data_IF_363723030957
#
_entry.id   IF_363723030957
#
_cell.length_a   1.000
_cell.length_b   1.000
_cell.length_c   1.000
_cell.angle_alpha   90.00
_cell.angle_beta   90.00
_cell.angle_gamma   90.00
#
_symmetry.space_group_name_H-M   'P 1'
#
loop_
_entity.id
_entity.type
_entity.pdbx_description
1 polymer ?
#
# COMPACT_ATOMS: atom_id res chain seq x y z
N UNK A 1 13.53 4.26 3.94
CA UNK A 1 13.09 3.32 3.39
C UNK A 1 12.88 2.80 1.57
N UNK A 2 12.19 1.92 1.15
CA UNK A 2 12.57 1.84 -0.32
C UNK A 2 11.54 2.06 -0.88
N UNK A 3 10.39 2.42 -0.53
CA UNK A 3 9.29 2.67 -1.27
C UNK A 3 9.17 4.83 -1.04
N UNK A 4 8.26 5.04 -2.19
CA UNK A 4 8.02 6.28 -2.37
C UNK A 4 6.89 6.81 -0.88
N UNK A 5 6.77 7.90 0.03
CA UNK A 5 6.62 8.47 0.91
C UNK A 5 6.56 9.92 0.54
N UNK A 6 5.46 10.32 -0.40
CA UNK A 6 5.11 11.83 -0.68
C UNK A 6 4.88 12.16 0.46
N UNK A 7 5.07 13.37 0.51
CA UNK A 7 4.32 14.47 1.17
C UNK A 7 3.60 15.41 0.91
N UNK A 8 2.04 14.89 1.43
CA UNK A 8 0.42 15.65 0.82
C UNK A 8 0.09 16.64 2.14
N UNK A 9 -0.46 17.77 1.74
CA UNK A 9 -1.47 18.03 2.47
C UNK A 9 -3.01 17.93 2.81
N UNK A 10 -3.73 18.25 4.14
CA UNK A 10 -4.61 17.23 3.95
C UNK A 10 -5.79 17.42 2.93
N UNK A 11 -5.78 18.02 2.04
CA UNK A 11 -7.09 18.08 1.47
C UNK A 11 -6.63 17.77 0.15
N UNK A 12 -5.85 16.50 -0.02
CA UNK A 12 -5.35 16.42 -1.16
C UNK A 12 -5.96 15.29 -2.22
N UNK A 13 -5.88 15.76 -3.33
CA UNK A 13 -6.84 14.85 -4.26
C UNK A 13 -6.11 14.75 -5.45
N UNK A 14 -6.55 13.02 -6.33
CA UNK A 14 -6.58 12.81 -7.26
C UNK A 14 -7.51 13.54 -8.61
N UNK A 15 -6.97 13.12 -9.36
CA UNK A 15 -8.04 13.39 -11.09
C UNK A 15 -8.63 11.84 -10.70
N UNK A 16 -10.10 11.77 -10.43
CA UNK A 16 -10.83 10.81 -10.05
C UNK A 16 -10.94 10.00 -11.28
N UNK A 17 -10.77 10.09 -12.68
CA UNK A 17 -10.22 9.43 -13.88
C UNK A 17 -9.36 9.20 -14.03
N UNK A 18 -9.15 7.56 -13.57
CA UNK A 18 -7.86 7.09 -14.07
C UNK A 18 -7.57 6.61 -15.13
N UNK A 19 -5.86 6.81 -15.72
CA UNK A 19 -5.20 5.99 -16.73
C UNK A 19 -4.65 4.47 -16.66
N UNK A 20 -5.08 4.44 -17.75
CA UNK A 20 -4.74 2.13 -17.52
C UNK A 20 -3.42 2.47 -17.61
N UNK A 21 -2.26 2.51 -16.74
CA UNK A 21 -0.90 2.27 -17.02
C UNK A 21 -0.49 0.71 -17.53
N UNK A 22 -1.43 0.09 -17.58
CA UNK A 22 -1.24 -1.56 -17.35
C UNK A 22 -2.03 -2.09 -18.24
N UNK A 23 -2.40 -3.89 -18.85
CA UNK A 23 -3.35 -4.02 -18.74
C UNK A 23 -3.00 -5.51 -19.05
N UNK A 24 -4.19 -6.41 -19.49
CA UNK A 24 -4.37 -7.75 -19.39
C UNK A 24 -2.89 -8.72 -20.37
N UNK A 25 -2.90 -7.51 -21.71
CA UNK A 25 -1.71 -7.69 -21.96
C UNK A 25 -0.33 -7.54 -22.43
N UNK A 26 -0.54 -6.74 -21.20
CA UNK A 26 1.06 -6.31 -20.81
C UNK A 26 1.67 -6.80 -19.60
N UNK A 27 0.33 -7.34 -18.20
CA UNK A 27 1.01 -7.61 -17.00
C UNK A 27 0.58 -8.98 -17.19
N UNK A 28 -0.40 -9.84 -18.22
CA UNK A 28 -1.40 -10.77 -17.48
C UNK A 28 -3.08 -10.70 -16.42
N UNK A 29 -3.19 -11.97 -16.63
CA UNK A 29 -4.57 -11.70 -15.52
C UNK A 29 -4.00 -10.87 -13.74
N UNK A 30 -4.99 -11.18 -13.40
CA UNK A 30 -5.15 -10.62 -12.17
C UNK A 30 -4.09 -10.21 -11.39
N UNK A 31 -3.83 -8.96 -11.69
CA UNK A 31 -2.56 -8.03 -10.56
C UNK A 31 -3.20 -8.23 -9.59
N UNK A 32 -2.22 -8.31 -8.47
CA UNK A 32 -2.77 -9.04 -6.85
C UNK A 32 -1.89 -7.77 -6.08
N UNK A 33 -0.68 -7.65 -6.40
CA UNK A 33 0.35 -6.60 -5.31
C UNK A 33 1.17 -5.71 -6.52
N UNK A 34 1.32 -4.46 -6.14
CA UNK A 34 2.06 -3.44 -6.42
C UNK A 34 2.97 -2.87 -6.14
N UNK A 35 4.21 -2.59 -5.96
CA UNK A 35 5.41 -1.75 -5.16
C UNK A 35 5.92 -0.70 -6.19
N UNK A 36 6.27 0.70 -5.80
CA UNK A 36 7.09 1.59 -6.21
C UNK A 36 7.95 2.20 -5.85
N UNK A 37 9.97 1.54 -6.30
CA UNK A 37 10.67 1.80 -5.26
C UNK A 37 10.95 3.76 -5.64
N UNK A 38 12.24 4.13 -4.74
CA UNK A 38 12.21 5.30 -4.85
C UNK A 38 12.89 6.03 -6.26
N UNK A 39 12.94 5.12 -6.79
CA UNK A 39 13.21 5.13 -8.62
C UNK A 39 12.47 5.10 -9.18
N UNK A 40 10.95 4.89 -8.92
CA UNK A 40 9.87 4.64 -9.64
C UNK A 40 10.30 4.02 -10.41
N UNK A 41 11.01 2.77 -9.85
CA UNK A 41 10.51 1.03 -10.61
C UNK A 41 9.79 0.56 -10.01
N UNK A 42 8.80 -0.03 -11.15
CA UNK A 42 7.34 0.00 -10.83
C UNK A 42 7.35 -1.88 -11.04
N UNK A 43 6.89 -2.75 -9.89
CA UNK A 43 7.23 -4.50 -9.75
C UNK A 43 5.96 -4.69 -9.33
N UNK A 44 4.92 -4.89 -10.71
CA UNK A 44 3.99 -5.82 -10.38
C UNK A 44 3.89 -7.50 -10.09
N UNK A 45 2.94 -8.45 -9.00
CA UNK A 45 3.27 -9.83 -9.45
C UNK A 45 1.28 -9.85 -9.89
N UNK A 46 1.86 -10.62 -11.23
CA UNK A 46 1.31 -10.82 -11.88
C UNK A 46 0.69 -12.47 -12.68
N UNK A 47 -0.09 -13.04 -12.87
CA UNK A 47 0.11 -14.14 -13.77
C UNK A 47 1.54 -15.45 -13.29
N UNK A 48 1.36 -15.00 -11.84
CA UNK A 48 2.70 -15.97 -11.70
C UNK A 48 4.17 -15.43 -11.77
N UNK A 49 4.12 -14.31 -11.99
CA UNK A 49 5.23 -13.31 -12.67
C UNK A 49 5.81 -12.04 -11.93
N UNK A 50 6.84 -11.78 -11.61
CA UNK A 50 7.33 -10.37 -11.12
C UNK A 50 7.51 -9.38 -12.09
N UNK A 51 6.61 -8.63 -12.79
CA UNK A 51 7.05 -7.75 -13.95
C UNK A 51 7.79 -6.83 -13.47
N UNK A 52 8.84 -6.08 -13.52
CA UNK A 52 9.63 -4.85 -13.14
C UNK A 52 9.66 -3.92 -14.96
N UNK A 53 9.50 -2.55 -14.46
CA UNK A 53 8.68 -1.42 -15.51
C UNK A 53 9.34 -0.60 -14.56
N UNK A 54 9.41 0.74 -15.66
CA UNK A 54 9.99 2.10 -15.03
C UNK A 54 8.50 2.89 -15.25
N UNK A 55 8.05 4.08 -14.42
CA UNK A 55 7.50 4.82 -15.22
C UNK A 55 7.63 5.79 -16.01
N UNK A 56 6.56 5.33 -17.38
CA UNK A 56 6.51 5.81 -19.01
C UNK A 56 6.83 5.03 -19.70
N UNK A 57 7.27 3.52 -18.73
CA UNK A 57 6.90 2.42 -20.16
C UNK A 57 5.75 1.62 -19.42
N UNK A 58 5.33 1.20 -20.87
CA UNK A 58 4.06 0.12 -20.11
C UNK A 58 4.73 -1.10 -20.27
N UNK A 59 5.31 -1.53 -20.99
CA UNK A 59 5.92 -2.98 -20.95
C UNK A 59 7.13 -3.44 -20.22
N UNK A 60 7.00 -4.34 -19.45
CA UNK A 60 8.33 -4.88 -18.69
C UNK A 60 9.50 -4.83 -18.96
N UNK A 61 10.39 -4.42 -18.53
CA UNK A 61 11.74 -4.55 -18.43
C UNK A 61 12.57 -5.88 -18.03
N UNK A 62 11.85 -6.59 -17.19
CA UNK A 62 12.48 -7.74 -16.48
C UNK A 62 11.16 -8.67 -16.05
N UNK A 63 11.12 -9.68 -16.65
CA UNK A 63 9.99 -10.39 -15.90
C UNK A 63 10.84 -11.86 -15.49
N UNK A 64 10.90 -12.16 -13.80
CA UNK A 64 11.11 -13.03 -12.95
C UNK A 64 10.16 -14.13 -12.56
N UNK A 65 10.21 -15.39 -13.23
CA UNK A 65 8.99 -16.61 -13.04
C UNK A 65 9.00 -16.91 -11.45
N UNK A 66 7.35 -16.90 -11.29
CA UNK A 66 7.39 -17.63 -9.85
C UNK A 66 6.73 -18.89 -10.03
N UNK A 67 7.20 -19.97 -9.32
CA UNK A 67 6.10 -21.39 -8.73
C UNK A 67 5.03 -21.03 -8.08
N UNK A 68 4.51 -19.66 -7.54
CA UNK A 68 3.54 -19.66 -7.08
C UNK A 68 2.23 -19.37 -7.86
N UNK A 69 1.24 -19.81 -7.35
CA UNK A 69 -0.54 -19.72 -7.69
C UNK A 69 -1.06 -18.35 -7.06
N UNK A 70 -0.79 -17.79 -5.67
CA UNK A 70 -1.50 -17.06 -5.30
C UNK A 70 -0.71 -16.29 -4.93
N UNK A 71 0.46 -15.71 -4.89
CA UNK A 71 0.78 -14.64 -3.99
C UNK A 71 0.13 -13.39 -4.06
N UNK A 72 0.20 -12.80 -2.94
CA UNK A 72 -0.84 -11.74 -2.32
C UNK A 72 0.40 -10.45 -2.74
N UNK A 73 1.46 -10.12 -1.70
CA UNK A 73 2.64 -9.25 -1.65
C UNK A 73 3.49 -9.35 -2.01
N UNK A 74 3.99 -8.34 -2.48
CA UNK A 74 5.52 -8.14 -3.24
C UNK A 74 6.14 -6.84 -1.63
N UNK A 75 7.31 -6.68 -1.72
CA UNK A 75 7.88 -5.69 -1.29
C UNK A 75 9.35 -5.80 -2.04
N UNK A 76 9.93 -4.79 -1.84
CA UNK A 76 11.45 -4.68 -2.15
C UNK A 76 12.17 -3.78 -1.41
N UNK A 77 13.33 -3.85 -1.16
CA UNK A 77 14.55 -4.02 -0.43
C UNK A 77 15.62 -2.44 -1.32
N UNK A 78 16.11 -1.64 -0.38
CA UNK A 78 17.17 -0.95 -0.77
C UNK A 78 18.15 -1.09 -2.18
N UNK A 79 18.68 -2.22 -1.63
CA UNK A 79 19.45 -3.05 -2.33
C UNK A 79 18.78 -4.14 -3.62
N UNK A 80 17.84 -3.25 -4.08
CA UNK A 80 16.77 -3.86 -5.15
C UNK A 80 16.32 -5.80 -4.75
N UNK A 81 16.48 -6.21 -3.75
CA UNK A 81 16.26 -7.70 -3.59
C UNK A 81 14.82 -7.93 -3.50
N UNK A 82 13.87 -8.79 -3.36
CA UNK A 82 12.36 -9.13 -3.77
C UNK A 82 11.81 -10.02 -3.00
N UNK A 83 11.28 -9.29 -1.84
CA UNK A 83 10.28 -10.37 -1.29
C UNK A 83 8.86 -10.67 -1.27
N UNK A 84 8.39 -11.83 -1.30
CA UNK A 84 7.24 -12.39 -2.34
C UNK A 84 6.99 -13.82 -1.13
N UNK A 85 5.10 -13.33 -0.85
CA UNK A 85 4.83 -14.34 -0.28
C UNK A 85 4.80 -15.43 -1.58
N UNK A 86 4.65 -16.88 -0.98
CA UNK A 86 4.51 -18.14 -1.35
C UNK A 86 4.04 -19.39 -0.33
N UNK A 87 2.89 -18.81 -0.59
CA UNK A 87 1.88 -19.94 0.27
C UNK A 87 2.65 -20.14 1.90
N UNK A 88 3.55 -20.99 2.12
CA UNK A 88 3.83 -21.61 3.26
C UNK A 88 5.06 -20.57 3.50
N UNK A 89 6.03 -19.92 2.53
CA UNK A 89 7.04 -19.44 2.67
C UNK A 89 6.95 -17.75 2.07
N UNK A 90 7.76 -17.06 2.77
CA UNK A 90 8.27 -15.80 1.98
C UNK A 90 9.71 -16.08 1.42
N UNK A 91 9.20 -16.25 -0.13
CA UNK A 91 10.98 -16.22 -1.05
C UNK A 91 11.49 -14.42 -1.00
N UNK A 92 12.67 -14.21 -1.04
CA UNK A 92 13.85 -13.63 -1.27
C UNK A 92 14.69 -14.06 -2.74
N UNK A 93 14.07 -13.30 -3.66
CA UNK A 93 14.94 -13.02 -4.75
C UNK A 93 16.09 -12.34 -4.48
N UNK A 94 17.14 -12.59 -4.45
CA UNK A 94 18.49 -12.01 -4.24
C UNK A 94 19.01 -10.81 -5.95
N UNK A 95 18.97 -10.45 -5.63
CA UNK A 95 18.60 -9.50 -6.53
C UNK A 95 20.49 -9.31 -7.42
N UNK A 96 21.83 -9.58 -7.14
CA UNK A 96 22.74 -9.60 -7.93
C UNK A 96 23.08 -10.84 -8.24
N UNK A 97 22.04 -12.13 -7.70
CA UNK A 97 22.60 -13.26 -7.85
C UNK A 97 21.74 -14.08 -8.90
N UNK A 98 20.66 -12.85 -8.94
CA UNK A 98 19.22 -13.91 -9.88
C UNK A 98 18.83 -15.06 -9.67
N UNK A 99 19.12 -15.16 -7.78
CA UNK A 99 18.17 -16.55 -7.13
C UNK A 99 17.21 -16.46 -6.50
N UNK A 100 16.72 -17.58 -5.89
CA UNK A 100 15.60 -17.39 -5.01
C UNK A 100 16.69 -18.15 -3.54
N UNK A 101 16.15 -17.47 -2.47
CA UNK A 101 15.94 -17.71 -1.14
C UNK A 101 14.96 -18.16 -0.92
N UNK A 102 15.23 -18.74 0.77
CA UNK A 102 13.87 -18.60 1.84
C UNK A 102 13.92 -17.18 3.25
N UNK A 103 13.05 -16.30 2.89
CA UNK A 103 13.24 -15.50 3.97
C UNK A 103 12.25 -15.59 5.39
N UNK A 104 11.29 -16.50 5.62
CA UNK A 104 10.60 -16.82 6.52
C UNK A 104 9.93 -18.54 5.99
N UNK A 105 10.01 -19.35 7.07
CA UNK A 105 9.15 -20.20 6.96
C UNK A 105 8.57 -20.55 8.45
N UNK A 106 7.39 -21.63 8.40
CA UNK A 106 6.24 -21.95 8.86
C UNK A 106 5.04 -20.77 9.17
N UNK A 107 4.68 -20.08 7.96
CA UNK A 107 3.69 -19.50 7.73
C UNK A 107 2.49 -20.01 7.08
N UNK A 108 1.39 -18.84 7.09
CA UNK A 108 0.35 -19.56 5.86
C UNK A 108 0.83 -17.91 5.30
N UNK A 109 -0.47 -17.92 4.28
CA UNK A 109 -0.41 -16.77 3.02
C UNK A 109 -0.36 -15.68 3.93
N UNK A 110 0.98 -14.67 3.37
CA UNK A 110 1.03 -13.35 3.60
C UNK A 110 0.35 -12.13 2.50
N UNK A 111 -0.73 -11.39 3.32
CA UNK A 111 -1.68 -10.89 2.38
C UNK A 111 -1.24 -9.27 2.71
N UNK A 112 0.03 -9.28 3.33
CA UNK A 112 0.90 -8.41 3.41
C UNK A 112 1.89 -8.59 3.80
N UNK A 113 2.63 -7.57 3.49
CA UNK A 113 4.62 -8.15 3.41
C UNK A 113 4.75 -6.55 3.92
N UNK A 114 5.81 -6.39 4.69
CA UNK A 114 6.53 -5.25 5.05
C UNK A 114 7.79 -5.51 5.46
N UNK A 115 8.73 -4.77 5.49
CA UNK A 115 10.19 -4.47 6.03
C UNK A 115 10.25 -3.26 6.54
N UNK A 116 10.45 -3.17 8.15
CA UNK A 116 10.39 -1.76 8.66
C UNK A 116 11.77 -1.29 9.16
N UNK A 117 12.11 0.03 9.56
CA UNK A 117 13.61 0.71 9.42
C UNK A 117 14.34 -0.08 10.11
N UNK A 118 13.89 -1.39 11.09
CA UNK A 118 14.79 -2.16 11.77
C UNK A 118 15.11 -3.21 11.30
N UNK A 119 14.99 -3.47 9.34
CA UNK A 119 15.55 -4.56 8.80
C UNK A 119 14.23 -5.85 9.41
N UNK A 120 13.35 -5.60 9.81
CA UNK A 120 12.37 -6.58 10.42
C UNK A 120 11.33 -6.77 9.77
N UNK A 121 11.57 -7.83 8.57
CA UNK A 121 10.43 -8.61 7.87
C UNK A 121 9.00 -9.09 8.44
N UNK A 122 7.91 -8.28 8.35
CA UNK A 122 6.70 -8.82 8.91
C UNK A 122 5.46 -9.23 7.73
N UNK A 123 5.00 -10.14 8.10
CA UNK A 123 3.64 -11.10 7.13
C UNK A 123 2.09 -10.87 8.10
N UNK A 124 1.40 -10.66 7.72
CA UNK A 124 0.01 -10.74 7.72
C UNK A 124 -0.44 -11.56 7.10
N UNK A 125 -0.65 -12.73 7.90
CA UNK A 125 -1.55 -13.87 8.25
C UNK A 125 -2.92 -13.94 8.27
N UNK A 126 -3.56 -13.90 6.81
CA UNK A 126 -5.28 -13.90 6.79
C UNK A 126 -5.70 -14.93 7.67
N UNK A 127 -5.17 -16.34 7.20
CA UNK A 127 -6.21 -17.38 7.85
C UNK A 127 -5.41 -18.12 9.10
N UNK A 128 -4.55 -17.35 9.64
CA UNK A 128 -4.58 -17.61 11.35
C UNK A 128 -4.69 -16.17 12.32
N UNK A 129 -5.48 -14.62 11.38
CA UNK A 129 -5.53 -14.07 11.81
C UNK A 129 -4.86 -13.38 12.86
N UNK A 130 -3.76 -13.19 12.30
CA UNK A 130 -2.15 -12.52 13.31
C UNK A 130 -1.65 -11.91 12.24
N UNK A 131 -0.28 -10.83 13.05
CA UNK A 131 0.42 -10.76 12.04
C UNK A 131 1.75 -10.85 12.92
N UNK A 132 2.71 -11.54 12.34
CA UNK A 132 3.97 -11.80 12.25
C UNK A 132 4.89 -11.23 12.30
N UNK A 133 6.15 -11.10 12.87
CA UNK A 133 7.75 -10.60 12.37
C UNK A 133 8.74 -11.49 12.59
N UNK A 134 10.01 -11.19 11.86
CA UNK A 134 11.16 -11.76 12.00
C UNK A 134 12.12 -10.83 11.66
N UNK A 135 13.47 -11.11 12.20
CA UNK A 135 14.45 -10.09 12.34
C UNK A 135 15.21 -10.59 11.03
N UNK A 136 15.51 -9.81 10.13
CA UNK A 136 16.25 -10.43 8.60
C UNK A 136 17.54 -11.20 8.98
N UNK A 137 18.67 -10.59 10.10
CA UNK A 137 19.37 -11.14 10.48
C UNK A 137 19.46 -12.46 11.41
N UNK A 138 18.01 -12.38 11.71
CA UNK A 138 18.16 -14.00 12.26
C UNK A 138 18.60 -15.64 11.68
N UNK A 139 19.65 -16.61 11.82
CA UNK A 139 19.48 -17.62 11.65
C UNK A 139 18.12 -18.42 11.57
N UNK A 140 17.50 -17.95 12.45
CA UNK A 140 15.75 -19.22 12.80
C UNK A 140 14.72 -18.23 11.64
N UNK A 141 13.97 -19.12 10.84
CA UNK A 141 13.25 -18.46 9.81
C UNK A 141 11.79 -18.76 10.24
N UNK A 142 12.10 -18.79 11.29
CA UNK A 142 10.11 -19.26 12.18
C UNK A 142 9.96 -17.39 12.89
N UNK A 143 8.73 -16.69 12.52
CA UNK A 143 8.36 -15.68 13.18
C UNK A 143 7.94 -15.70 14.75
N UNK A 144 7.58 -14.40 14.92
CA UNK A 144 6.76 -14.32 16.32
C UNK A 144 5.51 -13.19 16.35
N UNK A 145 4.82 -13.69 16.99
CA UNK A 145 3.53 -12.88 16.44
C UNK A 145 3.60 -11.69 17.40
N UNK A 146 3.19 -10.04 16.64
CA UNK A 146 3.24 -8.54 16.89
C UNK A 146 1.44 -8.61 16.93
N UNK A 147 0.64 -9.20 16.35
CA UNK A 147 -0.50 -8.25 16.47
C UNK A 147 -1.33 -9.71 16.37
N UNK A 148 -2.78 -9.81 16.84
CA UNK A 148 -4.07 -11.11 16.79
C UNK A 148 -3.44 -11.92 18.03
N UNK A 149 -4.23 -13.11 17.84
CA UNK A 149 -4.24 -14.21 18.82
C UNK A 149 -4.11 -15.24 18.35
N UNK A 150 -3.95 -15.49 17.09
CA UNK A 150 -4.19 -16.79 16.15
C UNK A 150 -5.91 -16.97 16.25
N UNK A 151 -6.46 -15.96 16.18
CA UNK A 151 -8.21 -16.91 16.21
C UNK A 151 -8.79 -15.62 16.02
N UNK A 152 -10.46 -15.88 15.16
CA UNK A 152 -10.97 -14.77 14.42
C UNK A 152 -11.56 -14.18 15.73
N UNK A 153 -11.82 -12.77 15.64
CA UNK A 153 -12.81 -12.04 16.92
C UNK A 153 -12.13 -10.89 16.56
N UNK A 154 -12.83 -9.60 17.25
CA UNK A 154 -13.01 -8.21 17.19
C UNK A 154 -12.64 -7.30 18.25
N UNK A 155 -12.04 -8.34 19.52
CA UNK A 155 -11.43 -7.29 20.96
C UNK A 155 -10.19 -6.91 20.18
N UNK A 156 -9.93 -5.71 21.06
CA UNK A 156 -8.75 -4.87 20.28
C UNK A 156 -7.43 -5.79 20.37
N UNK A 157 -7.41 -6.68 20.88
CA UNK A 157 -6.40 -7.52 20.23
C UNK A 157 -6.13 -8.76 19.65
N UNK A 158 -7.53 -8.82 18.65
CA UNK A 158 -7.87 -9.57 17.97
C UNK A 158 -7.95 -9.60 16.56
N UNK A 159 -7.98 -9.78 15.62
CA UNK A 159 -8.36 -9.54 14.58
C UNK A 159 -9.23 -10.76 13.73
N UNK A 160 -9.80 -10.47 12.45
CA UNK A 160 -10.25 -10.71 11.62
C UNK A 160 -10.28 -11.03 10.34
N UNK A 161 -9.73 -11.86 9.74
CA UNK A 161 -8.75 -12.21 8.53
C UNK A 161 -8.06 -10.80 7.86
N UNK A 162 -6.64 -10.89 8.17
CA UNK A 162 -6.16 -9.23 8.20
C UNK A 162 -5.20 -9.43 6.91
N UNK A 163 -5.53 -8.05 6.46
CA UNK A 163 -4.77 -8.01 4.59
C UNK A 163 -4.01 -7.27 4.94
N UNK A 164 -3.69 -6.18 4.41
CA UNK A 164 -2.27 -5.36 4.32
C UNK A 164 -2.22 -4.41 5.35
N UNK A 165 -0.62 -4.95 5.64
CA UNK A 165 -0.13 -3.59 6.73
C UNK A 165 0.76 -2.89 6.11
N UNK A 166 1.26 -1.45 7.03
CA UNK A 166 1.98 -1.03 7.10
C UNK A 166 2.87 -0.72 8.27
N UNK A 167 3.99 -0.20 8.11
CA UNK A 167 4.62 0.25 9.49
C UNK A 167 5.24 1.42 9.19
N UNK A 168 5.19 2.46 10.05
CA UNK A 168 5.38 3.86 9.96
C UNK A 168 7.16 4.21 10.76
N UNK A 169 7.39 5.37 10.45
CA UNK A 169 9.20 5.38 11.35
C UNK A 169 8.89 5.31 12.33
N UNK A 170 8.00 5.00 13.09
CA UNK A 170 7.82 5.00 14.83
C UNK A 170 8.11 3.47 15.03
N UNK A 171 8.03 2.60 14.25
CA UNK A 171 7.37 0.95 13.97
C UNK A 171 6.30 0.81 14.43
N UNK A 172 5.45 1.83 14.41
CA UNK A 172 3.81 1.48 15.01
C UNK A 172 2.98 1.07 13.59
N UNK A 173 2.25 -0.51 13.92
CA UNK A 173 1.78 -1.10 12.99
C UNK A 173 0.12 -1.19 12.48
N UNK A 174 -0.25 -1.03 11.33
CA UNK A 174 -1.28 -0.23 10.97
C UNK A 174 -2.43 -1.68 10.19
N UNK A 175 -2.85 -2.14 10.37
CA UNK A 175 -3.49 -3.87 10.07
C UNK A 175 -5.07 -3.18 9.23
N UNK A 176 -5.44 -3.82 8.08
CA UNK A 176 -6.55 -3.86 7.69
C UNK A 176 -6.75 -5.10 7.88
N UNK A 177 -7.70 -4.96 8.94
CA UNK A 177 -8.76 -5.90 9.65
C UNK A 177 -10.11 -6.43 8.52
N UNK A 178 -9.92 -6.96 7.40
CA UNK A 178 -10.55 -7.39 6.69
C UNK A 178 -12.26 -7.14 6.94
N UNK A 179 -12.39 -8.95 8.02
CA UNK A 179 -13.59 -8.89 8.25
C UNK A 179 -14.11 -8.54 9.26
N UNK A 180 -13.36 -7.26 9.94
CA UNK A 180 -14.30 -6.57 11.01
C UNK A 180 -14.24 -4.73 10.63
N UNK A 181 -14.32 -5.19 9.27
CA UNK A 181 -14.31 -3.65 8.44
C UNK A 181 -13.77 -2.45 9.25
N UNK A 182 -12.48 -2.40 9.66
CA UNK A 182 -11.88 -1.73 10.52
C UNK A 182 -10.26 -1.55 9.47
N UNK A 183 -9.37 -0.61 10.18
CA UNK A 183 -8.21 -0.75 10.68
C UNK A 183 -7.95 -0.34 11.84
N UNK A 184 -6.68 -1.16 12.55
CA UNK A 184 -5.75 -1.27 13.52
C UNK A 184 -4.84 -0.77 13.86
N UNK A 185 -4.13 -0.24 14.97
CA UNK A 185 -3.33 0.56 14.60
C UNK A 185 -2.60 -0.70 16.16
N UNK A 186 -1.18 -0.59 16.24
CA UNK A 186 -0.66 -1.24 17.24
C UNK A 186 0.60 -0.66 17.20
N UNK A 187 0.87 0.28 18.41
CA UNK A 187 2.00 1.12 18.99
C UNK A 187 2.99 0.20 19.38
N UNK A 188 4.42 0.68 18.88
CA UNK A 188 5.59 -0.61 19.07
C UNK A 188 5.44 -1.75 20.98
N UNK A 189 5.10 -2.84 20.77
CA UNK A 189 5.53 -3.28 21.69
C UNK A 189 3.52 -3.34 22.70
N UNK A 190 2.39 -2.78 22.24
CA UNK A 190 1.73 -2.85 22.14
C UNK A 190 0.86 -3.89 21.74
N UNK A 191 -0.25 -4.98 22.43
CA UNK A 191 -0.46 -6.44 21.69
C UNK A 191 -2.52 -5.68 21.97
N UNK A 192 -2.79 -4.43 22.31
CA UNK A 192 -3.75 -3.67 22.15
C UNK A 192 -3.75 -2.98 21.27
N UNK A 193 -4.73 -3.20 20.31
CA UNK A 193 -4.73 -1.73 19.23
C UNK A 193 -5.80 -1.07 19.22
N UNK A 194 -5.64 0.26 18.56
CA UNK A 194 -6.50 1.26 18.70
C UNK A 194 -7.25 1.55 17.06
N UNK A 195 -8.58 1.46 16.91
CA UNK A 195 -9.52 1.13 15.61
C UNK A 195 -9.13 2.64 15.20
N UNK A 196 -8.29 2.99 14.38
CA UNK A 196 -7.74 4.52 13.94
C UNK A 196 -9.05 4.69 12.35
N UNK A 197 -9.85 3.92 11.88
CA UNK A 197 -10.80 3.64 11.02
C UNK A 197 -11.88 2.66 10.89
N UNK A 198 -13.05 2.98 10.09
CA UNK A 198 -13.86 2.05 10.24
C UNK A 198 -14.86 1.54 11.27
N UNK A 199 -15.41 0.24 11.17
CA UNK A 199 -16.25 -0.04 12.62
C UNK A 199 -15.56 -0.04 13.95
N UNK A 200 -15.63 0.74 15.23
CA UNK A 200 -15.27 0.52 16.11
C UNK A 200 -14.19 2.04 16.44
N UNK A 201 -14.60 2.86 15.38
CA UNK A 201 -13.78 4.22 15.40
C UNK A 201 -14.11 5.09 16.29
N UNK A 202 -13.85 5.57 17.02
CA UNK A 202 -14.13 6.68 17.74
C UNK A 202 -15.40 7.95 17.50
N UNK A 203 -14.96 8.23 15.90
CA UNK A 203 -15.70 9.27 15.10
C UNK A 203 -15.43 8.82 13.87
N UNK A 204 -16.40 7.61 13.59
CA UNK A 204 -16.61 7.21 11.84
C UNK A 204 -16.99 7.98 10.91
N UNK A 205 -16.10 8.93 9.93
CA UNK A 205 -16.96 9.62 8.94
C UNK A 205 -16.97 8.97 7.64
N UNK A 206 -16.70 7.38 7.45
CA UNK A 206 -16.91 6.71 6.48
C UNK A 206 -17.02 5.40 7.15
N UNK A 207 -17.93 4.64 6.55
CA UNK A 207 -18.10 3.50 6.57
C UNK A 207 -16.98 1.97 6.05
N UNK A 208 -16.14 1.50 6.14
CA UNK A 208 -15.43 0.45 5.46
C UNK A 208 -16.40 -0.75 4.75
N UNK A 209 -15.65 -1.26 3.95
CA UNK A 209 -15.86 -2.89 3.87
C UNK A 209 -15.08 -3.67 3.16
N UNK A 210 -14.30 -4.64 4.08
CA UNK A 210 -13.19 -5.30 3.99
C UNK A 210 -12.08 -4.59 3.41
N UNK A 211 -11.50 -3.62 4.05
CA UNK A 211 -10.01 -2.77 3.87
C UNK A 211 -9.57 -4.11 3.41
N UNK A 212 -8.27 -4.13 2.20
CA UNK A 212 -7.17 -4.53 1.70
C UNK A 212 -5.87 -4.26 1.95
N UNK A 213 -5.60 -3.15 1.38
CA UNK A 213 -4.64 -1.93 1.30
C UNK A 213 -4.76 -0.92 2.14
N UNK A 214 -3.26 -0.41 2.57
CA UNK A 214 -3.00 0.57 3.15
C UNK A 214 -1.92 1.28 3.29
N UNK A 215 -1.65 2.33 2.74
CA UNK A 215 -0.23 3.17 3.00
C UNK A 215 -0.05 4.54 3.85
N UNK A 216 0.75 4.82 4.52
CA UNK A 216 0.68 6.06 5.39
C UNK A 216 1.49 7.05 3.78
N UNK A 217 0.99 8.57 4.37
CA UNK A 217 2.44 9.38 3.69
C UNK A 217 2.88 9.61 4.53
N UNK A 218 4.50 10.90 4.11
CA UNK A 218 5.18 11.10 5.00
C UNK A 218 4.90 12.25 6.43
N UNK A 219 3.48 12.44 6.43
CA UNK A 219 2.61 13.48 7.22
C UNK A 219 1.41 12.36 8.35
N UNK A 220 1.90 10.57 8.08
CA UNK A 220 0.07 10.05 8.66
C UNK A 220 -0.57 10.00 7.95
N UNK A 221 -1.18 10.57 7.53
CA UNK A 221 -2.12 10.62 6.29
C UNK A 221 -2.27 9.17 5.60
N UNK A 222 -3.48 8.52 6.29
CA UNK A 222 -4.20 7.34 6.00
C UNK A 222 -4.92 7.04 4.74
N UNK A 223 -4.12 6.11 3.54
CA UNK A 223 -4.78 6.02 2.71
C UNK A 223 -5.31 4.18 2.35
N UNK A 224 -6.83 3.71 2.21
CA UNK A 224 -6.82 2.50 2.65
C UNK A 224 -7.72 2.13 1.40
N UNK A 225 -7.43 0.92 0.29
CA UNK A 225 -8.18 0.26 -0.07
C UNK A 225 -9.37 -0.57 0.44
N UNK A 226 -10.78 0.07 0.18
CA UNK A 226 -11.65 -0.20 1.05
C UNK A 226 -12.30 -1.15 -0.48
N UNK A 227 -11.71 -2.51 -0.31
CA UNK A 227 -12.36 -3.16 -1.77
C UNK A 227 -13.12 -3.33 -1.90
N UNK A 228 -14.39 -4.10 -1.03
CA UNK A 228 -15.50 -4.43 -1.00
C UNK A 228 -16.41 -3.28 -1.49
N UNK A 229 -16.11 -1.90 -1.16
CA UNK A 229 -16.93 -0.86 -1.44
C UNK A 229 -16.21 -0.36 -2.73
N UNK A 230 -15.39 -0.66 -3.28
CA UNK A 230 -14.75 -0.60 -5.05
C UNK A 230 -14.21 0.86 -4.84
N UNK A 231 -13.20 1.15 -3.48
CA UNK A 231 -12.87 2.77 -3.69
C UNK A 231 -11.30 3.02 -2.80
N UNK A 232 -11.10 3.97 -3.06
CA UNK A 232 -10.24 4.49 -1.89
C UNK A 232 -10.30 5.31 -1.59
N UNK A 233 -10.63 5.12 -0.05
CA UNK A 233 -10.42 6.37 0.59
C UNK A 233 -9.07 6.87 1.47
N UNK A 234 -9.29 7.77 1.96
CA UNK A 234 -8.37 9.16 2.88
C UNK A 234 -8.28 9.90 3.47
N UNK A 235 -7.73 9.76 4.55
CA UNK A 235 -7.85 10.92 5.85
C UNK A 235 -7.58 11.85 5.96
N UNK A 236 -8.37 12.96 6.47
CA UNK A 236 -8.51 14.31 6.02
C UNK A 236 -8.83 15.31 7.25
N UNK A 237 -8.59 16.30 7.50
CA UNK A 237 -9.11 17.35 8.24
C UNK A 237 -10.60 16.87 9.15
N UNK A 238 -11.13 16.63 7.97
CA UNK A 238 -13.02 16.45 8.35
C UNK A 238 -12.50 14.75 8.36
N UNK A 239 -12.31 14.52 8.79
CA UNK A 239 -11.85 13.08 8.98
C UNK A 239 -11.88 11.74 7.49
N UNK A 240 -12.33 10.89 7.25
CA UNK A 240 -11.88 10.15 6.22
C UNK A 240 -13.01 10.63 5.30
N UNK A 241 -12.25 10.80 3.39
CA UNK A 241 -13.35 11.04 2.49
C UNK A 241 -12.73 9.68 1.23
N UNK A 242 -14.14 9.33 0.75
CA UNK A 242 -13.69 9.05 -1.05
C UNK A 242 -12.70 10.07 -1.62
N UNK A 243 -11.75 8.86 -2.24
CA UNK A 243 -10.99 10.42 -3.36
C UNK A 243 -11.05 9.53 -5.06
N UNK A 244 -11.46 8.35 -4.90
CA UNK A 244 -11.28 7.36 -6.25
C UNK A 244 -12.29 6.56 -5.98
N UNK A 245 -13.30 5.72 -7.20
CA UNK A 245 -14.34 5.03 -6.84
C UNK A 245 -15.38 5.47 -6.51
N UNK A 246 -15.35 6.29 -6.22
CA UNK A 246 -16.82 6.84 -5.46
C UNK A 246 -18.17 6.95 -5.91
N UNK A 247 -18.59 6.33 -7.44
CA UNK A 247 -19.27 6.58 -8.06
C UNK A 247 -20.14 5.05 -8.44
N UNK A 248 -19.48 3.94 -7.42
CA UNK A 248 -19.62 2.72 -7.87
C UNK A 248 -18.75 1.85 -8.53
N UNK A 249 -19.23 0.43 -8.93
CA UNK A 249 -18.39 -0.06 -9.30
C UNK A 249 -18.23 -0.80 -10.95
N UNK A 250 -17.44 -0.97 -11.19
CA UNK A 250 -17.35 -1.46 -13.01
C UNK A 250 -15.62 -1.21 -13.51
N UNK A 251 -15.66 -0.83 -14.91
CA UNK A 251 -14.53 -0.63 -15.47
C UNK A 251 -13.94 0.51 -16.48
N UNK A 252 -15.01 1.38 -16.15
CA UNK A 252 -14.42 2.84 -16.71
C UNK A 252 -13.90 3.31 -15.66
N UNK A 253 -13.09 4.30 -16.54
CA UNK A 253 -11.88 4.94 -15.79
C UNK A 253 -11.90 5.87 -14.37
N UNK A 254 -13.04 6.13 -14.07
CA UNK A 254 -12.87 6.40 -12.65
C UNK A 254 -14.04 4.91 -11.98
N UNK A 255 -13.51 3.76 -12.16
CA UNK A 255 -14.49 2.87 -11.29
C UNK A 255 -13.48 1.65 -11.30
N UNK A 256 -13.43 1.10 -9.93
CA UNK A 256 -12.84 0.05 -9.54
C UNK A 256 -13.69 -1.53 -9.49
N UNK A 257 -13.23 -2.58 -9.81
CA UNK A 257 -13.72 -3.87 -9.42
C UNK A 257 -13.21 -4.72 -8.40
N UNK A 258 -12.46 -4.87 -8.20
CA UNK A 258 -11.48 -4.80 -6.91
C UNK A 258 -9.90 -4.66 -6.20
N UNK A 259 -9.97 -3.39 -6.39
CA UNK A 259 -8.41 -3.44 -5.79
C UNK A 259 -7.91 -4.00 -5.26
N UNK A 260 -6.75 -4.16 -4.97
CA UNK A 260 -5.89 -5.01 -3.73
C UNK A 260 -4.52 -4.39 -3.72
N UNK A 261 -3.88 -3.58 -3.83
CA UNK A 261 -3.06 -2.98 -3.85
C UNK A 261 -2.59 -1.47 -4.34
N UNK A 262 -1.83 -0.63 -3.53
CA UNK A 262 -1.88 0.77 -3.94
C UNK A 262 -0.04 0.94 -3.74
N UNK A 263 0.22 1.94 -4.85
CA UNK A 263 1.65 2.57 -4.61
C UNK A 263 1.48 3.82 -4.61
N UNK A 264 2.65 4.66 -4.67
CA UNK A 264 3.07 6.17 -4.97
C UNK A 264 3.68 6.29 -5.85
N UNK A 265 4.52 6.53 -7.28
CA UNK A 265 5.24 7.69 -7.74
C UNK A 265 5.88 8.28 -6.75
N UNK A 266 6.93 8.45 -6.70
CA UNK A 266 7.71 10.03 -6.18
C UNK A 266 6.77 11.53 -6.61
N UNK A 267 6.24 11.60 -7.62
CA UNK A 267 5.79 12.32 -7.87
C UNK A 267 4.02 13.14 -7.00
N UNK A 268 3.79 11.72 -6.18
CA UNK A 268 2.53 11.55 -5.75
C UNK A 268 1.44 10.64 -6.48
N UNK A 269 1.36 10.45 -7.60
CA UNK A 269 0.63 9.75 -8.00
C UNK A 269 0.19 8.46 -7.85
N UNK A 270 -0.67 7.87 -7.73
CA UNK A 270 -1.44 6.76 -7.19
C UNK A 270 -1.51 5.50 -8.27
N UNK A 271 -1.10 4.21 -8.18
CA UNK A 271 -0.84 3.35 -8.47
C UNK A 271 -1.96 2.12 -7.97
N UNK A 272 -2.43 1.80 -8.31
CA UNK A 272 -3.87 0.79 -7.95
C UNK A 272 -4.05 -0.56 -8.78
N UNK A 273 -3.78 -2.06 -8.21
CA UNK A 273 -3.86 -3.27 -8.78
C UNK A 273 -5.74 -3.18 -8.67
N UNK A 274 -6.11 -3.00 -10.05
CA UNK A 274 -7.66 -3.27 -10.14
C UNK A 274 -7.53 -4.93 -10.40
N UNK A 275 -7.47 -5.84 -10.01
CA UNK A 275 -7.68 -6.91 -10.20
C UNK A 275 -8.66 -7.67 -10.95
N UNK A 276 -9.83 -7.32 -10.56
CA UNK A 276 -10.74 -8.27 -11.31
C UNK A 276 -10.99 -7.23 -12.98
N UNK A 277 -10.70 -6.22 -13.25
CA UNK A 277 -10.67 -5.60 -14.26
C UNK A 277 -9.06 -5.79 -14.80
N UNK A 278 -8.58 -7.22 -14.76
CA UNK A 278 -6.95 -6.83 -14.98
C UNK A 278 -6.29 -5.88 -15.58
N UNK A 279 -5.68 -4.87 -15.08
CA UNK A 279 -5.27 -3.63 -14.55
C UNK A 279 -4.53 -2.99 -13.82
N UNK A 280 -3.45 -2.42 -13.74
CA UNK A 280 -2.95 -1.34 -13.56
C UNK A 280 -3.97 -0.02 -13.14
N UNK A 281 -4.06 1.05 -12.46
CA UNK A 281 -4.88 2.62 -13.21
C UNK A 281 -3.91 3.01 -12.21
N UNK A 282 -3.39 4.10 -12.87
CA UNK A 282 -3.02 5.79 -12.48
C UNK A 282 -3.24 6.62 -12.36
N UNK A 283 -4.01 7.12 -10.97
CA UNK A 283 -4.68 8.41 -10.59
C UNK A 283 -3.66 9.33 -10.65
N UNK A 284 -3.79 10.71 -11.23
CA UNK A 284 -2.27 11.55 -11.31
C UNK A 284 -3.33 12.24 -9.99
N UNK A 285 -2.21 12.82 -9.06
CA UNK A 285 -2.22 13.88 -8.13
C UNK A 285 -2.55 15.58 -8.89
N UNK A 286 -3.60 16.07 -8.20
CA UNK A 286 -3.97 16.99 -8.65
C UNK A 286 -3.03 17.91 -8.02
N UNK A 287 -2.49 19.04 -8.84
CA UNK A 287 -2.17 20.10 -8.11
C UNK A 287 -2.47 20.99 -7.17
N UNK A 288 -2.88 21.20 -6.30
CA UNK A 288 -3.71 21.47 -5.25
C UNK A 288 -2.65 22.10 -4.27
N UNK A 289 -1.64 21.12 -3.23
CA UNK A 289 -0.87 21.53 -2.74
C UNK A 289 0.24 20.54 -2.61
N UNK A 290 1.64 20.41 -3.09
CA UNK A 290 3.12 19.50 -2.68
C UNK A 290 3.42 20.30 -1.43
N UNK A 291 3.92 20.12 -0.25
CA UNK A 291 4.65 20.68 -0.07
C UNK A 291 6.34 20.22 -0.40
N UNK A 292 6.69 20.78 -1.16
CA UNK A 292 8.21 20.73 -1.78
C UNK A 292 9.25 20.55 -0.53
N UNK A 293 10.37 19.71 -0.28
CA UNK A 293 11.15 19.67 0.19
C UNK A 293 12.20 20.90 0.62
N UNK A 294 12.70 21.27 1.84
CA UNK A 294 13.14 22.77 1.50
C UNK A 294 14.33 22.21 0.64
N UNK A 295 14.62 23.82 -0.21
CA UNK A 295 15.60 24.56 -0.46
C UNK A 295 14.84 25.88 -0.81
N UNK A 296 15.59 26.85 -0.19
CA UNK A 296 14.66 28.27 0.16
C UNK A 296 14.27 28.78 -0.51
N UNK A 297 12.72 28.90 -0.92
CA UNK A 297 12.03 29.60 -1.97
C UNK A 297 12.06 30.71 -1.00
N UNK A 298 13.00 32.05 -1.35
CA UNK A 298 12.93 33.08 -1.63
C UNK A 298 11.65 34.16 -2.67
N UNK A 299 10.16 33.81 -1.49
CA UNK A 299 9.39 34.85 -2.54
C UNK A 299 9.37 35.62 -2.71
N UNK A 300 9.47 36.05 -4.16
CA UNK A 300 9.36 36.91 -4.79
C UNK A 300 8.17 37.38 -5.19
N UNK A 301 7.30 38.56 -4.66
CA UNK A 301 5.90 38.90 -4.94
C UNK A 301 6.37 39.94 -6.04
N UNK A 302 6.10 39.17 -7.55
CA UNK A 302 6.33 40.12 -8.94
C UNK A 302 4.74 41.02 -8.63
N UNK A 303 4.96 41.93 -7.91
CA UNK A 303 3.33 42.66 -8.14
C UNK A 303 3.44 43.72 -9.12
N UNK A 304 2.69 43.58 -10.07
CA UNK A 304 2.72 44.72 -11.71
C UNK A 304 1.67 44.88 -11.24
N UNK A 305 1.19 46.74 -10.42
CA UNK A 305 0.52 47.78 -11.02
C UNK A 305 -0.80 47.66 -10.96
N UNK A 306 -1.75 48.60 -10.20
CA UNK A 306 -2.93 49.31 -10.09
C UNK A 306 -2.44 50.85 -10.11
N UNK A 307 -2.44 51.89 -10.74
CA UNK A 307 -2.65 53.19 -10.25
C UNK A 307 -3.76 53.33 -10.69
N UNK A 308 -3.78 54.13 -9.49
CA UNK A 308 -5.19 55.07 -9.15
C UNK A 308 -4.53 56.38 -8.90
N UNK A 309 -4.97 57.42 -9.81
CA UNK A 309 -5.12 58.51 -9.38
C UNK A 309 -7.04 58.57 -10.01
N UNK A 310 -7.63 58.96 -9.03
CA UNK A 310 -8.63 59.71 -8.53
C UNK A 310 -8.92 60.69 -7.34
N UNK A 311 -8.59 61.85 -7.90
CA UNK A 311 -9.10 63.19 -7.04
C UNK A 311 -8.31 63.40 -5.90
#
# INVERSE_FOLDING_TARGET
FSFNQPKFCPTVAWNPFGITFANQTTIGEKPRAIFINTNNTIYVYANRQILVSHEGHINPTKIIPINSSTSHSILVTTNGDIYIDNDEVVLKWISNKNTFDTAMKGISQCYGLFVDINDTLHCSMRNLHQVVKRWMSDSVLTPTIVAGTNRSGSAPNELNTPHGIFIDVNVDLYVADCRNDRVQLFQLGQSIGITVAGNGSPNPTISLSCPTGIVLDAQKYLFILDSWNRRIVGSGPNGFRCLVGCHGRGSQSHQLLFPLSLSFDRSGNMFVTDMNNDRIQKYLLKKSCVMFQGGDVKIWLKGKFGSERVQ
#
